data_IF_297669199105
#
_entry.id   IF_297669199105
#
_cell.length_a   1.000
_cell.length_b   1.000
_cell.length_c   1.000
_cell.angle_alpha   90.00
_cell.angle_beta   90.00
_cell.angle_gamma   90.00
#
_symmetry.space_group_name_H-M   'P 1'
#
loop_
_entity.id
_entity.type
_entity.pdbx_description
1 polymer ?
#
# COMPACT_ATOMS: atom_id res chain seq x y z
N UNK A 1 5.00 -12.28 28.26
CA UNK A 1 4.70 -10.89 27.53
C UNK A 1 3.59 -10.45 27.21
N UNK A 2 2.57 -9.71 27.52
CA UNK A 2 1.58 -9.67 26.37
C UNK A 2 1.89 -8.87 24.86
N UNK A 3 1.49 -9.59 23.67
CA UNK A 3 1.76 -8.96 22.76
C UNK A 3 0.70 -7.91 22.64
N UNK A 4 0.21 -7.64 22.73
CA UNK A 4 -0.77 -6.66 22.14
C UNK A 4 -0.56 -5.40 22.75
N UNK A 5 0.16 -4.73 24.19
CA UNK A 5 0.66 -3.43 24.40
C UNK A 5 1.86 -3.12 23.73
N UNK A 6 2.53 -4.13 23.07
CA UNK A 6 3.73 -3.49 22.30
C UNK A 6 3.75 -3.35 20.87
N UNK A 7 2.67 -4.12 20.37
CA UNK A 7 2.38 -4.03 19.17
C UNK A 7 1.92 -2.45 19.16
N UNK A 8 1.07 -1.96 19.74
CA UNK A 8 0.22 -0.99 19.79
C UNK A 8 1.34 0.54 19.86
N UNK A 9 2.32 0.04 20.88
CA UNK A 9 3.00 1.64 20.68
C UNK A 9 3.97 1.70 19.60
N UNK A 10 4.25 0.45 18.93
CA UNK A 10 4.96 0.48 17.42
C UNK A 10 4.04 1.16 16.34
N UNK A 11 2.47 0.81 17.01
CA UNK A 11 1.87 1.47 15.75
C UNK A 11 1.68 3.03 15.78
N UNK A 12 1.66 3.40 17.04
CA UNK A 12 2.02 5.06 17.74
C UNK A 12 3.24 5.54 17.05
N UNK A 13 4.32 4.93 17.24
CA UNK A 13 5.60 5.29 16.87
C UNK A 13 5.74 5.59 15.12
N UNK A 14 5.32 4.55 14.84
CA UNK A 14 4.98 4.81 12.84
C UNK A 14 4.20 5.94 12.74
N UNK A 15 2.87 6.07 13.56
CA UNK A 15 1.97 7.28 13.01
C UNK A 15 2.89 8.53 13.07
N UNK A 16 3.31 8.89 14.25
CA UNK A 16 4.31 9.82 14.96
C UNK A 16 5.43 10.06 14.06
N UNK A 17 6.31 8.76 13.74
CA UNK A 17 6.81 9.18 12.14
C UNK A 17 7.03 10.06 10.86
N UNK A 18 5.41 8.86 10.50
CA UNK A 18 5.29 9.46 9.41
C UNK A 18 4.87 11.23 9.46
N UNK A 19 4.09 11.65 10.79
CA UNK A 19 3.52 13.05 10.95
C UNK A 19 5.08 14.24 11.24
N UNK A 20 5.96 13.64 11.02
CA UNK A 20 7.25 14.07 11.65
C UNK A 20 7.97 14.42 10.21
N UNK A 21 8.05 13.16 9.08
CA UNK A 21 8.73 13.53 8.06
C UNK A 21 8.35 14.32 6.81
N UNK A 22 8.78 15.04 6.34
CA UNK A 22 8.83 15.95 5.12
C UNK A 22 8.05 14.85 3.76
N UNK A 23 8.97 13.63 3.34
CA UNK A 23 8.68 12.68 2.90
C UNK A 23 7.20 12.17 2.69
N UNK A 24 7.07 11.57 3.93
CA UNK A 24 5.29 11.07 4.33
C UNK A 24 4.64 12.02 4.34
N UNK A 25 4.79 12.95 4.57
CA UNK A 25 3.35 14.00 4.47
C UNK A 25 2.88 14.25 3.32
N UNK A 26 4.29 14.69 1.93
CA UNK A 26 4.19 14.54 0.71
C UNK A 26 3.39 13.66 0.34
N UNK A 27 3.67 12.03 0.58
CA UNK A 27 2.93 11.04 0.17
C UNK A 27 1.51 10.82 0.79
N UNK A 28 1.23 11.56 1.54
CA UNK A 28 0.02 11.55 2.65
C UNK A 28 -1.15 11.99 1.11
N UNK A 29 -0.22 13.53 1.28
CA UNK A 29 -0.91 14.73 0.64
C UNK A 29 -1.56 14.23 -0.95
N UNK A 30 -0.14 13.74 -1.60
CA UNK A 30 -0.42 13.08 -2.95
C UNK A 30 -1.94 12.23 -2.97
N UNK A 31 -1.58 10.82 -1.98
CA UNK A 31 -2.66 10.02 -1.94
C UNK A 31 -4.00 10.54 -1.68
N UNK A 32 -4.40 12.31 -1.41
CA UNK A 32 -5.47 12.75 -0.86
C UNK A 32 -5.97 13.38 -2.37
N UNK A 33 -4.69 14.10 -3.05
CA UNK A 33 -5.10 14.45 -4.43
C UNK A 33 -5.33 13.51 -5.11
N UNK A 34 -4.85 12.20 -5.40
CA UNK A 34 -5.11 10.56 -5.99
C UNK A 34 -6.52 10.65 -6.23
N UNK A 35 -7.40 10.82 -4.44
CA UNK A 35 -8.54 10.33 -4.26
C UNK A 35 -9.52 11.77 -4.50
N UNK A 36 -9.24 12.59 -4.80
CA UNK A 36 -10.02 13.98 -4.99
C UNK A 36 -10.37 13.93 -6.74
N UNK A 37 -9.15 13.12 -7.43
CA UNK A 37 -9.24 13.18 -8.82
C UNK A 37 -9.90 12.17 -9.38
N UNK A 38 -9.95 10.94 -8.37
CA UNK A 38 -10.72 10.22 -8.32
C UNK A 38 -12.35 10.30 -7.91
N UNK A 39 -12.58 10.60 -7.27
CA UNK A 39 -14.24 11.40 -6.96
C UNK A 39 -14.52 12.83 -8.23
N UNK A 40 -13.96 13.33 -8.36
CA UNK A 40 -14.17 13.98 -9.70
C UNK A 40 -14.42 13.21 -11.14
N UNK A 41 -13.52 12.18 -11.70
CA UNK A 41 -14.47 11.55 -12.67
C UNK A 41 -15.63 9.91 -12.64
N UNK A 42 -15.47 9.69 -10.86
CA UNK A 42 -16.53 8.78 -10.54
C UNK A 42 -17.85 9.68 -10.44
N UNK A 43 -17.64 10.75 -10.00
CA UNK A 43 -19.06 11.78 -9.70
C UNK A 43 -19.56 12.11 -11.45
N UNK A 44 -18.88 12.23 -12.48
CA UNK A 44 -19.56 12.78 -13.79
C UNK A 44 -19.58 11.66 -14.34
N UNK A 45 -21.32 11.84 -14.49
CA UNK A 45 -22.18 11.02 -15.30
C UNK A 45 -21.78 10.93 -16.47
N UNK A 46 -21.03 11.70 -17.54
CA UNK A 46 -21.02 11.58 -18.96
C UNK A 46 -20.01 10.31 -19.01
N UNK A 47 -19.43 10.41 -18.71
CA UNK A 47 -18.19 8.89 -18.05
C UNK A 47 -19.10 7.62 -19.22
N UNK A 48 -18.58 7.51 -20.28
CA UNK A 48 -19.69 6.07 -20.97
C UNK A 48 -18.19 5.02 -21.19
N UNK A 49 -17.37 5.43 -20.94
CA UNK A 49 -15.85 4.70 -21.08
C UNK A 49 -15.91 4.04 -19.81
N UNK A 50 -16.47 2.37 -19.56
CA UNK A 50 -16.41 1.84 -18.65
C UNK A 50 -15.18 0.96 -18.03
N UNK A 51 -13.81 0.70 -19.51
CA UNK A 51 -12.36 0.25 -19.67
C UNK A 51 -11.84 1.78 -18.88
N UNK A 52 -11.92 2.81 -18.73
CA UNK A 52 -11.36 3.81 -18.26
C UNK A 52 -11.66 4.16 -17.04
N UNK A 53 -12.60 4.03 -16.52
CA UNK A 53 -13.12 4.35 -14.94
C UNK A 53 -13.06 2.46 -14.32
N UNK A 54 -12.65 1.47 -14.82
CA UNK A 54 -11.95 -0.36 -14.31
C UNK A 54 -10.17 0.59 -13.82
N UNK A 55 -10.01 0.78 -15.15
CA UNK A 55 -8.37 0.73 -14.91
C UNK A 55 -8.08 2.04 -13.73
N UNK A 56 -8.93 2.99 -14.11
CA UNK A 56 -8.67 4.31 -12.84
C UNK A 56 -8.68 3.93 -11.46
N UNK A 57 -9.54 3.14 -11.15
CA UNK A 57 -10.34 2.38 -10.02
C UNK A 57 -9.65 1.66 -9.48
N UNK A 58 -8.56 0.60 -10.63
CA UNK A 58 -7.50 -0.30 -9.98
C UNK A 58 -6.34 0.53 -9.45
N UNK A 59 -6.16 1.33 -10.28
CA UNK A 59 -4.93 2.61 -9.62
C UNK A 59 -5.20 3.22 -8.85
N UNK A 60 -5.91 4.08 -8.42
CA UNK A 60 -6.50 4.79 -6.94
C UNK A 60 -6.23 3.82 -5.87
N UNK A 61 -6.81 2.32 -6.26
CA UNK A 61 -6.62 1.97 -5.15
C UNK A 61 -5.92 1.12 -4.78
N UNK A 62 -4.59 0.96 -5.71
CA UNK A 62 -3.30 0.84 -5.38
C UNK A 62 -2.78 1.41 -4.64
N UNK A 63 -2.65 2.84 -4.86
CA UNK A 63 -2.03 4.12 -4.56
C UNK A 63 -1.34 4.31 -3.01
N UNK A 64 -2.23 3.96 -2.23
CA UNK A 64 -2.04 4.01 -0.66
C UNK A 64 -0.55 3.27 -0.14
N UNK A 65 -1.29 1.82 -0.65
CA UNK A 65 -0.33 0.65 -0.70
C UNK A 65 1.19 1.02 -1.24
N UNK A 66 1.08 1.35 -2.20
CA UNK A 66 2.32 1.33 -2.83
C UNK A 66 3.06 2.93 -2.47
N UNK A 67 2.55 4.20 -2.16
CA UNK A 67 2.79 5.34 -1.28
C UNK A 67 3.74 4.76 0.07
N UNK A 68 3.29 4.08 0.37
CA UNK A 68 4.18 3.89 1.61
C UNK A 68 4.88 2.51 2.14
N UNK A 69 4.33 1.33 1.28
CA UNK A 69 4.99 0.35 1.50
C UNK A 69 6.53 0.17 1.26
N UNK A 70 7.16 0.64 0.19
CA UNK A 70 8.50 0.46 -0.18
C UNK A 70 9.23 1.33 0.78
N UNK A 71 8.88 2.08 1.41
CA UNK A 71 9.82 2.93 2.80
C UNK A 71 9.81 2.81 4.05
N UNK A 72 9.34 1.47 4.31
CA UNK A 72 9.28 1.51 5.51
C UNK A 72 10.68 0.69 6.64
N UNK A 73 11.48 -0.23 5.82
CA UNK A 73 12.64 -0.01 6.18
C UNK A 73 13.38 0.57 5.84
N UNK A 74 13.60 0.96 4.58
CA UNK A 74 14.54 2.33 4.42
C UNK A 74 14.74 3.76 5.30
N UNK A 75 13.35 3.83 6.05
CA UNK A 75 12.95 4.77 7.26
C UNK A 75 14.05 4.75 8.57
N UNK A 76 13.61 3.86 8.82
CA UNK A 76 14.21 3.14 10.12
C UNK A 76 15.77 2.81 10.40
N UNK A 77 16.74 2.95 9.08
CA UNK A 77 18.38 2.60 8.82
C UNK A 77 18.27 3.97 9.95
N UNK A 78 18.39 5.02 10.62
CA UNK A 78 18.79 5.63 11.85
C UNK A 78 18.29 5.55 12.84
N UNK A 79 17.08 4.86 13.25
CA UNK A 79 16.42 4.22 14.46
C UNK A 79 16.83 2.64 14.53
N UNK A 80 17.12 2.05 13.77
CA UNK A 80 17.50 0.46 13.77
C UNK A 80 18.39 0.10 15.09
N UNK A 81 19.24 0.67 15.22
CA UNK A 81 20.16 0.55 16.44
C UNK A 81 19.37 0.47 17.86
N UNK A 82 18.96 1.42 17.90
CA UNK A 82 17.91 1.50 19.30
C UNK A 82 17.22 0.46 19.09
N UNK A 83 16.78 0.14 18.34
CA UNK A 83 15.65 -1.07 18.11
C UNK A 83 16.32 -2.81 18.16
N UNK A 84 17.57 -2.66 18.23
CA UNK A 84 18.60 -4.16 18.35
C UNK A 84 19.08 -3.86 19.45
N UNK A 85 19.04 -3.17 20.47
CA UNK A 85 19.41 -2.78 21.85
C UNK A 85 18.32 -2.84 22.60
N UNK A 86 17.05 -2.94 22.62
CA UNK A 86 16.03 -3.60 22.76
C UNK A 86 15.18 -4.80 22.76
N UNK A 87 14.74 -5.59 23.55
CA UNK A 87 14.42 -7.09 23.69
C UNK A 87 13.12 -7.19 23.11
N UNK A 88 13.00 -6.57 21.23
CA UNK A 88 11.51 -6.87 20.73
C UNK A 88 11.69 -8.07 19.70
N UNK A 89 10.95 -8.74 19.52
CA UNK A 89 11.17 -9.86 18.28
C UNK A 89 10.88 -9.18 17.01
N UNK A 90 11.43 -9.55 16.05
CA UNK A 90 11.78 -8.54 14.66
C UNK A 90 10.23 -9.06 13.89
N UNK A 91 9.46 -10.18 14.07
CA UNK A 91 8.09 -11.00 13.18
C UNK A 91 7.05 -9.45 13.98
N UNK A 92 7.25 -9.36 15.46
CA UNK A 92 5.93 -8.20 15.81
C UNK A 92 6.74 -6.88 15.37
N UNK A 93 7.84 -6.73 14.80
CA UNK A 93 7.96 -5.30 14.27
C UNK A 93 7.66 -5.12 12.76
N UNK A 94 7.56 -6.20 12.10
CA UNK A 94 7.57 -6.36 10.58
C UNK A 94 5.24 -6.71 10.70
N UNK A 95 4.82 -7.26 12.29
CA UNK A 95 3.67 -7.52 11.93
C UNK A 95 2.94 -6.03 11.95
N UNK A 96 3.81 -5.08 12.99
CA UNK A 96 3.18 -4.05 13.19
C UNK A 96 3.11 -3.02 12.17
N UNK A 97 4.56 -2.98 11.04
CA UNK A 97 4.48 -2.29 10.15
C UNK A 97 3.52 -3.15 8.92
N UNK A 98 3.35 -3.88 8.94
CA UNK A 98 2.07 -4.35 7.63
C UNK A 98 0.98 -4.02 8.02
N UNK A 99 0.09 -4.38 9.46
CA UNK A 99 -0.79 -3.79 10.74
C UNK A 99 -0.88 -2.17 9.86
N UNK A 100 0.06 -1.09 9.90
CA UNK A 100 -0.13 -0.02 10.11
C UNK A 100 -0.23 0.62 8.30
N UNK A 101 0.12 -0.51 7.28
CA UNK A 101 -0.04 -0.17 6.35
C UNK A 101 -1.79 -0.73 6.15
N UNK A 102 -2.04 -1.60 6.80
CA UNK A 102 -3.74 -2.00 6.36
C UNK A 102 -4.38 -0.70 7.01
N UNK A 103 -4.56 -0.46 7.94
CA UNK A 103 -5.17 0.08 9.01
C UNK A 103 -4.85 2.42 8.36
N UNK A 104 -3.38 2.50 7.07
CA UNK A 104 -3.68 3.47 6.65
C UNK A 104 -4.69 3.42 4.99
N UNK A 105 -4.27 2.41 4.42
CA UNK A 105 -4.92 2.09 2.95
C UNK A 105 -6.50 1.79 4.03
N UNK A 106 -7.14 1.34 4.75
CA UNK A 106 -8.35 0.94 5.01
C UNK A 106 -9.00 2.63 4.85
N UNK A 107 -8.37 3.26 5.95
CA UNK A 107 -8.75 5.38 5.49
C UNK A 107 -9.39 5.35 4.11
N UNK A 108 -8.29 5.48 3.57
CA UNK A 108 -8.77 6.05 1.95
C UNK A 108 -9.90 5.18 1.30
N UNK A 109 -9.58 3.69 1.51
CA UNK A 109 -10.85 3.00 0.96
C UNK A 109 -11.96 3.32 1.75
N UNK A 110 -12.21 3.75 2.83
CA UNK A 110 -13.62 4.21 3.44
C UNK A 110 -14.14 5.49 3.29
N UNK A 111 -13.01 6.20 2.49
CA UNK A 111 -13.77 7.37 2.27
C UNK A 111 -13.97 6.91 0.60
N UNK A 112 -13.49 6.89 0.02
CA UNK A 112 -13.57 6.18 -1.95
C UNK A 112 -15.21 5.18 -1.71
N UNK A 113 -15.18 4.38 -0.41
CA UNK A 113 -16.55 2.99 -0.61
C UNK A 113 -17.97 4.04 -0.97
N UNK A 114 -18.25 5.05 -0.11
CA UNK A 114 -19.43 5.51 -0.69
C UNK A 114 -19.92 6.42 -1.82
N UNK A 115 -18.36 6.42 -2.77
CA UNK A 115 -18.50 6.95 -4.19
C UNK A 115 -18.86 6.27 -5.06
N UNK A 116 -18.24 4.60 -4.91
CA UNK A 116 -17.78 3.56 -5.84
C UNK A 116 -18.89 3.10 -6.22
N UNK A 117 -20.13 2.55 -4.51
CA UNK A 117 -21.21 2.50 -4.77
C UNK A 117 -22.57 2.54 -5.55
N UNK A 118 -22.09 4.00 -6.04
CA UNK A 118 -22.96 4.61 -7.17
C UNK A 118 -22.43 4.63 -8.53
N UNK A 119 -21.18 3.87 -8.78
CA UNK A 119 -21.16 3.55 -9.98
C UNK A 119 -21.53 2.44 -10.85
N UNK A 120 -21.27 1.95 -11.80
CA UNK A 120 -21.92 0.69 -12.68
C UNK A 120 -21.38 -0.64 -11.65
N UNK A 121 -22.43 -1.63 -11.40
CA UNK A 121 -21.52 -2.83 -10.74
C UNK A 121 -20.27 -3.20 -10.76
N UNK A 122 -19.56 -3.58 -11.96
CA UNK A 122 -18.20 -3.98 -12.32
C UNK A 122 -17.68 -3.11 -11.21
N UNK A 123 -17.61 -2.05 -11.69
CA UNK A 123 -16.52 -1.09 -11.02
C UNK A 123 -16.48 -1.52 -9.82
N UNK A 124 -17.50 -1.48 -8.82
CA UNK A 124 -17.80 -2.01 -8.07
C UNK A 124 -17.05 -3.00 -7.49
N UNK A 125 -17.39 -4.09 -8.07
CA UNK A 125 -16.39 -5.85 -8.24
C UNK A 125 -14.94 -5.60 -8.12
N UNK A 126 -14.66 -4.35 -9.15
CA UNK A 126 -13.41 -4.47 -8.87
C UNK A 126 -12.51 -3.69 -8.31
N UNK A 127 -13.21 -2.98 -7.67
CA UNK A 127 -13.00 -1.82 -6.32
C UNK A 127 -12.59 -3.00 -5.08
N UNK A 128 -13.40 -3.57 -4.86
CA UNK A 128 -13.70 -4.00 -3.80
C UNK A 128 -12.29 -5.94 -3.73
N UNK A 129 -12.13 -6.92 -5.12
CA UNK A 129 -11.01 -7.52 -5.70
C UNK A 129 -9.93 -6.90 -5.93
N UNK A 130 -9.76 -5.60 -6.16
CA UNK A 130 -8.56 -4.68 -6.17
C UNK A 130 -8.12 -4.46 -4.72
N UNK A 131 -9.45 -3.62 -3.80
CA UNK A 131 -9.01 -3.71 -2.23
C UNK A 131 -8.60 -5.07 -1.81
N UNK A 132 -8.73 -5.98 -2.03
CA UNK A 132 -8.59 -7.05 -0.98
C UNK A 132 -7.14 -7.89 -1.80
N UNK A 133 -6.86 -8.10 -2.76
CA UNK A 133 -5.44 -7.95 -3.61
C UNK A 133 -4.20 -7.04 -3.18
N UNK A 134 -4.72 -5.47 -2.49
CA UNK A 134 -3.55 -4.70 -2.70
C UNK A 134 -3.28 -4.92 -1.11
N UNK A 135 -4.35 -5.14 -0.04
CA UNK A 135 -4.06 -4.80 1.51
C UNK A 135 -3.59 -6.32 1.87
N UNK A 136 -3.33 -7.50 0.76
CA UNK A 136 -3.05 -8.62 1.25
C UNK A 136 -1.56 -9.36 0.28
N UNK A 137 -2.08 -9.69 -0.83
CA UNK A 137 -0.67 -9.94 -2.07
C UNK A 137 -0.06 -9.00 -2.09
N UNK A 138 -0.15 -7.98 -2.61
CA UNK A 138 0.97 -6.80 -2.68
C UNK A 138 1.37 -6.53 -1.53
N UNK A 139 0.38 -6.19 -0.62
CA UNK A 139 1.30 -5.85 0.95
C UNK A 139 2.64 -6.47 0.95
N UNK A 140 2.35 -7.96 1.11
CA UNK A 140 3.29 -9.03 1.54
C UNK A 140 4.51 -9.05 0.80
N UNK A 141 4.49 -8.64 -0.79
CA UNK A 141 4.94 -8.61 -1.92
C UNK A 141 5.65 -7.67 -1.87
N UNK A 142 5.07 -6.34 -1.38
CA UNK A 142 6.17 -5.04 -1.21
C UNK A 142 6.90 -5.26 -0.26
N UNK A 143 6.33 -5.89 0.85
CA UNK A 143 7.16 -5.42 2.45
C UNK A 143 8.11 -6.36 2.67
N UNK A 144 8.44 -7.69 1.60
CA UNK A 144 9.24 -8.62 1.45
C UNK A 144 10.30 -8.09 0.60
N UNK A 145 10.12 -7.18 -0.74
CA UNK A 145 11.19 -6.51 -1.02
C UNK A 145 11.98 -5.41 -0.74
N UNK A 146 10.73 -4.31 0.36
CA UNK A 146 11.58 -3.16 0.58
C UNK A 146 12.28 -3.48 1.74
N UNK A 147 12.26 -4.78 2.72
CA UNK A 147 13.63 -5.62 3.27
C UNK A 147 14.77 -5.84 2.68
N UNK A 148 14.94 -5.86 1.32
CA UNK A 148 16.04 -6.00 0.81
C UNK A 148 16.66 -4.37 0.46
N UNK A 149 16.09 -3.72 0.59
CA UNK A 149 16.95 -2.11 0.10
C UNK A 149 17.71 -1.57 1.46
N UNK A 150 19.13 -1.68 0.93
CA UNK A 150 20.05 -1.11 1.36
C UNK A 150 20.23 0.19 1.64
N UNK A 151 19.00 0.93 0.51
CA UNK A 151 19.41 2.43 0.92
C UNK A 151 18.74 3.24 2.17
N UNK A 152 19.53 4.11 2.91
CA UNK A 152 19.12 4.78 3.70
C UNK A 152 18.65 6.29 3.17
N UNK A 153 16.87 6.36 3.35
CA UNK A 153 16.58 7.67 3.28
C UNK A 153 16.38 8.92 3.89
N UNK A 154 17.53 9.99 3.51
CA UNK A 154 17.61 10.97 4.07
C UNK A 154 16.39 12.00 4.10
N UNK A 155 15.91 12.07 5.81
CA UNK A 155 14.65 12.41 5.76
C UNK A 155 14.61 14.03 6.15
N UNK A 156 15.39 14.78 5.71
CA UNK A 156 15.77 16.06 5.46
C UNK A 156 15.83 17.17 4.02
N UNK A 157 16.68 16.36 3.12
CA UNK A 157 16.67 16.54 1.73
C UNK A 157 15.45 17.10 1.31
N UNK A 158 15.19 18.22 0.11
CA UNK A 158 13.86 18.66 -0.51
C UNK A 158 13.86 17.56 -1.50
N UNK A 159 12.29 17.72 -1.87
CA UNK A 159 11.68 16.82 -2.21
C UNK A 159 11.50 16.89 -3.58
N UNK A 160 12.24 18.37 -4.59
CA UNK A 160 11.81 18.39 -6.03
C UNK A 160 13.39 18.08 -6.64
N UNK A 161 13.47 17.24 -7.40
CA UNK A 161 14.41 16.72 -8.31
C UNK A 161 15.60 15.83 -7.41
N UNK A 162 15.06 14.83 -5.96
CA UNK A 162 15.94 14.17 -5.51
C UNK A 162 15.62 12.92 -5.79
N UNK A 163 16.21 12.13 -7.18
CA UNK A 163 16.25 10.74 -7.34
C UNK A 163 17.28 9.87 -6.42
N UNK A 164 17.51 10.28 -5.31
CA UNK A 164 18.52 9.60 -4.20
C UNK A 164 17.45 8.92 -3.77
N UNK A 165 17.34 7.54 -4.22
CA UNK A 165 16.27 6.51 -4.00
C UNK A 165 15.48 5.66 -4.40
N UNK A 166 15.75 5.77 -6.07
CA UNK A 166 15.50 5.18 -7.09
C UNK A 166 16.12 3.92 -7.23
N UNK A 167 15.57 3.15 -6.01
CA UNK A 167 16.17 1.67 -5.83
C UNK A 167 15.80 0.57 -7.38
N UNK A 168 16.12 -0.02 -8.03
CA UNK A 168 15.98 -1.26 -8.41
C UNK A 168 14.74 -1.89 -7.86
N UNK A 169 14.69 -2.11 -6.47
CA UNK A 169 13.59 -2.46 -5.78
C UNK A 169 12.08 -1.74 -5.87
N UNK A 170 12.44 -0.33 -6.13
CA UNK A 170 11.06 0.39 -6.97
C UNK A 170 10.82 0.29 -7.95
N UNK A 171 11.39 -0.37 -8.81
CA UNK A 171 11.05 -1.09 -10.33
C UNK A 171 10.13 -2.37 -10.23
N UNK A 172 10.70 -2.87 -9.58
CA UNK A 172 10.15 -4.26 -9.02
C UNK A 172 9.17 -4.05 -7.97
N UNK A 173 8.85 -2.77 -7.22
CA UNK A 173 7.82 -2.71 -6.50
C UNK A 173 6.72 -2.13 -7.37
N UNK A 174 6.85 -2.22 -8.59
CA UNK A 174 5.81 -1.31 -9.65
C UNK A 174 4.59 -2.63 -10.53
N UNK A 175 5.66 -4.01 -9.85
CA UNK A 175 5.06 -5.40 -10.31
C UNK A 175 3.63 -5.51 -9.75
N UNK A 176 3.47 -5.36 -8.42
CA UNK A 176 2.06 -5.88 -7.98
C UNK A 176 1.33 -4.65 -8.68
N UNK A 177 1.53 -3.39 -9.00
CA UNK A 177 0.75 -2.77 -9.25
C UNK A 177 -0.06 -2.85 -10.88
N UNK A 178 0.92 -2.94 -11.34
CA UNK A 178 0.66 -3.64 -13.13
C UNK A 178 -0.48 -5.03 -13.11
N UNK A 179 0.33 -6.14 -12.12
CA UNK A 179 -0.38 -7.18 -11.74
C UNK A 179 -1.94 -7.10 -12.49
N UNK A 180 -2.99 -6.41 -11.55
CA UNK A 180 -4.55 -6.47 -11.99
C UNK A 180 -4.83 -5.39 -12.94
N UNK A 181 -3.90 -4.95 -13.92
CA UNK A 181 -4.04 -4.05 -15.02
C UNK A 181 -3.60 -5.25 -16.29
N UNK A 182 -2.65 -6.28 -16.03
CA UNK A 182 -2.08 -6.72 -16.61
C UNK A 182 -3.26 -8.10 -16.83
N UNK A 183 -3.69 -8.58 -15.98
CA UNK A 183 -4.99 -9.34 -15.97
C UNK A 183 -6.34 -8.95 -16.62
N UNK A 184 -6.54 -7.89 -16.40
CA UNK A 184 -7.27 -7.26 -16.94
C UNK A 184 -7.65 -7.04 -18.92
N UNK A 185 -6.33 -6.86 -18.72
CA UNK A 185 -5.82 -6.57 -20.36
C UNK A 185 -6.27 -8.17 -21.35
N UNK A 186 -5.46 -8.90 -20.67
CA UNK A 186 -5.48 -10.32 -21.02
C UNK A 186 -6.16 -11.08 -20.93
N UNK A 187 -7.56 -10.74 -19.94
CA UNK A 187 -8.29 -12.17 -19.64
C UNK A 187 -10.02 -11.53 -19.69
N UNK A 188 -9.97 -10.04 -19.81
CA UNK A 188 -10.92 -9.07 -19.56
C UNK A 188 -12.40 -9.58 -18.45
N UNK A 189 -12.95 -10.95 -18.90
CA UNK A 189 -13.91 -11.96 -18.33
C UNK A 189 -13.28 -12.46 -16.30
N UNK A 190 -12.10 -12.85 -16.38
CA UNK A 190 -11.68 -13.40 -15.44
C UNK A 190 -10.86 -12.38 -14.72
N UNK A 191 -10.12 -11.69 -15.14
CA UNK A 191 -9.46 -10.50 -14.19
C UNK A 191 -9.77 -10.36 -12.78
N UNK A 192 -10.93 -10.25 -12.23
CA UNK A 192 -11.84 -9.86 -11.09
C UNK A 192 -11.81 -11.03 -10.71
N UNK A 193 -11.73 -12.31 -10.88
CA UNK A 193 -11.67 -13.57 -10.51
C UNK A 193 -10.12 -13.98 -9.62
N UNK A 194 -9.29 -13.51 -10.56
CA UNK A 194 -7.79 -13.50 -10.37
C UNK A 194 -7.52 -12.87 -9.06
N UNK A 195 -8.05 -11.52 -9.33
CA UNK A 195 -7.92 -10.30 -7.94
C UNK A 195 -7.82 -11.33 -6.76
N UNK A 196 -9.22 -11.84 -6.65
CA UNK A 196 -9.82 -12.38 -5.32
C UNK A 196 -9.06 -13.36 -5.44
N UNK A 197 -8.83 -14.36 -6.10
CA UNK A 197 -7.79 -15.59 -5.84
C UNK A 197 -6.63 -15.16 -5.26
N UNK A 198 -5.72 -13.85 -5.99
CA UNK A 198 -4.44 -13.58 -5.59
C UNK A 198 -4.92 -13.02 -3.51
N UNK A 199 -5.39 -12.35 -3.68
CA UNK A 199 -5.84 -12.12 -2.38
C UNK A 199 -6.64 -13.16 -1.19
N UNK A 200 -6.88 -13.85 -1.70
CA UNK A 200 -7.35 -15.14 -0.91
C UNK A 200 -5.60 -15.79 -0.46
N UNK A 201 -4.85 -16.18 -1.50
CA UNK A 201 -3.96 -16.70 -1.41
C UNK A 201 -2.42 -15.84 -0.53
N UNK A 202 -2.99 -14.15 -0.18
CA UNK A 202 -1.99 -13.12 0.13
C UNK A 202 -2.68 -13.50 1.52
N UNK A 203 -3.95 -13.60 2.06
CA UNK A 203 -4.31 -13.82 3.22
C UNK A 203 -3.55 -15.24 3.92
N UNK A 204 -3.95 -15.85 3.22
CA UNK A 204 -3.16 -17.48 3.36
C UNK A 204 -1.85 -17.62 3.88
N UNK A 205 -1.46 -16.75 3.26
CA UNK A 205 0.38 -16.55 3.00
C UNK A 205 0.53 -15.38 4.36
N UNK A 206 0.04 -15.01 4.75
CA UNK A 206 0.15 -13.67 5.43
C UNK A 206 1.39 -14.12 6.55
N UNK A 207 0.63 -14.96 7.52
CA UNK A 207 1.65 -15.19 9.08
C UNK A 207 2.62 -16.41 8.02
N UNK A 208 3.00 -17.03 7.07
CA UNK A 208 3.83 -17.40 7.10
C UNK A 208 4.96 -16.35 5.75
N UNK A 209 4.55 -15.40 5.13
CA UNK A 209 5.57 -14.30 5.38
C UNK A 209 6.21 -13.41 6.07
N UNK A 210 5.39 -13.02 7.24
CA UNK A 210 6.30 -12.02 8.60
C UNK A 210 7.15 -13.09 9.13
N UNK A 211 7.08 -14.71 9.10
CA UNK A 211 8.14 -15.30 9.55
C UNK A 211 9.30 -15.25 8.30
N UNK A 212 9.22 -15.48 7.35
CA UNK A 212 10.09 -15.27 5.70
C UNK A 212 10.87 -13.72 5.81
N UNK A 213 10.43 -12.69 6.31
CA UNK A 213 10.94 -11.49 6.22
C UNK A 213 12.15 -11.26 7.51
#
# INVERSE_FOLDING_TARGET
MEKLPILRILILVEIKSILRSKYLKHNILSNCYAVLIALFFIGDKNYTNEIFLIIWTCIIVAFPVIGISPFFFSKDGTIYQAFLIRNISCNLYVEAKIVFVIMYALVFYAILTPFILQCKGIVIFTYFAGALYYLTFSLIVMTYYSSFDKYKIDHKKSLFFNFSGFSFTKVILAVPIMTPLFFWESTRKYSVGLMILFGILGIMLFKFSINLI
#
